data_IF_104439434675
#
_entry.id   IF_104439434675
#
_cell.length_a   1.000
_cell.length_b   1.000
_cell.length_c   1.000
_cell.angle_alpha   90.00
_cell.angle_beta   90.00
_cell.angle_gamma   90.00
#
_symmetry.space_group_name_H-M   'P 1'
#
loop_
_entity.id
_entity.type
_entity.pdbx_description
1 polymer ?
2 non-polymer ?
3 water ?
#
# COMPACT_ATOMS: atom_id res chain seq x y z
N UNK A 8 -23.52 -10.71 11.43
CA UNK A 8 -22.42 -10.44 12.34
C UNK A 8 -21.39 -9.47 11.80
N UNK A 9 -20.90 -9.69 10.58
CA UNK A 9 -19.93 -8.80 9.93
C UNK A 9 -20.57 -7.46 9.64
N UNK A 10 -20.86 -6.71 10.70
CA UNK A 10 -21.78 -5.57 10.62
C UNK A 10 -21.13 -4.19 10.62
N UNK A 11 -19.81 -4.12 10.51
CA UNK A 11 -19.12 -2.82 10.37
C UNK A 11 -19.32 -2.22 8.99
N UNK A 12 -19.64 -0.91 8.93
CA UNK A 12 -19.76 -0.28 7.63
C UNK A 12 -18.52 -0.58 6.80
N UNK A 13 -18.73 -1.10 5.60
CA UNK A 13 -17.62 -1.52 4.75
C UNK A 13 -17.92 -1.41 3.26
N UNK A 14 -16.87 -1.21 2.48
CA UNK A 14 -16.97 -1.09 1.04
C UNK A 14 -15.66 -1.51 0.41
N UNK A 15 -15.77 -2.34 -0.62
CA UNK A 15 -14.66 -2.63 -1.52
C UNK A 15 -15.26 -2.68 -2.90
N UNK A 16 -15.09 -1.60 -3.64
CA UNK A 16 -15.66 -1.46 -4.98
C UNK A 16 -14.56 -1.45 -6.03
N UNK A 17 -14.91 -1.80 -7.26
CA UNK A 17 -13.93 -2.00 -8.32
C UNK A 17 -14.28 -1.14 -9.53
N UNK A 18 -13.36 -1.03 -10.48
CA UNK A 18 -13.64 -0.28 -11.67
C UNK A 18 -14.50 -1.10 -12.62
N UNK A 19 -15.41 -0.43 -13.31
CA UNK A 19 -16.21 -1.05 -14.37
C UNK A 19 -15.44 -1.12 -15.68
N UNK A 20 -15.27 -2.34 -16.23
CA UNK A 20 -14.49 -2.53 -17.46
C UNK A 20 -15.18 -1.97 -18.71
N UNK A 21 -16.50 -2.13 -18.80
CA UNK A 21 -17.28 -1.70 -19.96
C UNK A 21 -17.39 -0.18 -20.06
N UNK A 22 -16.97 0.53 -19.01
CA UNK A 22 -16.99 1.99 -18.99
C UNK A 22 -15.70 2.54 -19.56
N UNK A 23 -15.73 2.87 -20.85
CA UNK A 23 -14.54 3.28 -21.60
C UNK A 23 -13.96 4.63 -21.14
N UNK A 24 -12.65 4.65 -20.89
CA UNK A 24 -11.90 5.85 -20.53
C UNK A 24 -12.46 6.66 -19.37
N UNK A 25 -12.89 5.96 -18.32
CA UNK A 25 -13.47 6.58 -17.12
C UNK A 25 -13.20 5.70 -15.92
N UNK A 26 -12.89 6.32 -14.79
CA UNK A 26 -12.80 5.60 -13.53
C UNK A 26 -14.15 5.67 -12.81
N UNK A 27 -15.05 4.73 -13.11
CA UNK A 27 -16.33 4.64 -12.39
C UNK A 27 -16.51 3.35 -11.57
N UNK A 28 -16.58 3.55 -10.26
CA UNK A 28 -16.68 2.47 -9.30
C UNK A 28 -18.00 1.72 -9.37
N UNK A 29 -17.96 0.41 -9.13
CA UNK A 29 -19.20 -0.36 -9.04
C UNK A 29 -19.17 -1.45 -7.97
N UNK A 30 -20.34 -1.73 -7.43
CA UNK A 30 -20.53 -2.85 -6.54
C UNK A 30 -20.91 -4.05 -7.40
N UNK A 31 -19.94 -4.50 -8.19
CA UNK A 31 -20.12 -5.63 -9.08
C UNK A 31 -18.84 -6.45 -9.04
N UNK A 32 -18.93 -7.71 -9.48
CA UNK A 32 -17.79 -8.61 -9.38
C UNK A 32 -18.06 -9.66 -8.34
N UNK A 33 -17.23 -10.69 -8.32
CA UNK A 33 -17.45 -11.82 -7.43
C UNK A 33 -17.08 -11.45 -5.98
N UNK A 34 -16.12 -10.54 -5.83
CA UNK A 34 -15.66 -10.11 -4.52
C UNK A 34 -15.63 -8.59 -4.36
N UNK A 35 -16.83 -8.00 -4.29
CA UNK A 35 -17.01 -6.57 -4.03
C UNK A 35 -17.95 -6.36 -2.85
N UNK A 36 -17.76 -5.27 -2.12
CA UNK A 36 -18.58 -4.98 -0.95
C UNK A 36 -19.16 -3.57 -0.94
N UNK A 37 -20.43 -3.49 -0.58
CA UNK A 37 -21.08 -2.24 -0.27
C UNK A 37 -22.04 -2.58 0.85
N UNK A 38 -21.59 -2.44 2.09
CA UNK A 38 -22.36 -3.00 3.19
C UNK A 38 -22.46 -2.13 4.43
N UNK A 39 -23.46 -2.47 5.24
CA UNK A 39 -23.66 -1.91 6.58
C UNK A 39 -23.71 -0.39 6.61
N UNK A 40 -24.42 0.19 5.65
CA UNK A 40 -24.65 1.62 5.65
C UNK A 40 -23.99 2.36 4.50
N UNK A 41 -22.79 1.95 4.12
CA UNK A 41 -22.02 2.67 3.10
C UNK A 41 -22.75 2.69 1.76
N UNK A 42 -22.72 3.83 1.10
CA UNK A 42 -23.33 3.96 -0.23
C UNK A 42 -22.35 4.36 -1.33
N UNK A 43 -22.71 3.98 -2.55
CA UNK A 43 -22.04 4.45 -3.75
C UNK A 43 -23.00 5.38 -4.47
N UNK A 44 -22.72 6.68 -4.35
CA UNK A 44 -23.57 7.74 -4.88
C UNK A 44 -22.72 8.70 -5.70
N UNK A 45 -23.17 9.02 -6.92
CA UNK A 45 -22.48 9.96 -7.80
C UNK A 45 -20.97 9.63 -7.91
N UNK A 46 -20.67 8.33 -8.06
CA UNK A 46 -19.30 7.79 -8.14
C UNK A 46 -18.48 7.92 -6.85
N UNK A 47 -19.17 8.15 -5.73
CA UNK A 47 -18.51 8.40 -4.44
C UNK A 47 -19.06 7.52 -3.32
N UNK A 48 -18.20 7.16 -2.38
CA UNK A 48 -18.58 6.36 -1.23
C UNK A 48 -19.04 7.28 -0.11
N UNK A 49 -20.26 7.01 0.38
CA UNK A 49 -20.89 7.86 1.40
C UNK A 49 -20.71 7.20 2.76
N UNK A 50 -20.19 7.97 3.72
CA UNK A 50 -19.87 7.43 5.05
C UNK A 50 -21.13 7.42 5.93
N UNK A 51 -21.53 6.24 6.44
CA UNK A 51 -22.75 6.24 7.22
C UNK A 51 -22.60 6.65 8.69
N UNK A 52 -21.37 6.68 9.21
CA UNK A 52 -21.14 6.82 10.65
C UNK A 52 -19.88 7.56 11.01
N UNK A 53 -19.85 8.16 12.20
CA UNK A 53 -18.63 8.79 12.71
C UNK A 53 -17.68 7.74 13.29
N UNK A 54 -16.40 7.87 12.97
CA UNK A 54 -15.36 7.05 13.57
C UNK A 54 -14.04 7.00 12.81
N UNK A 55 -13.20 6.05 13.20
CA UNK A 55 -11.94 5.83 12.51
C UNK A 55 -12.16 4.82 11.40
N UNK A 56 -11.87 5.23 10.17
CA UNK A 56 -11.90 4.31 9.03
C UNK A 56 -10.52 4.03 8.48
N UNK A 57 -10.29 2.78 8.10
CA UNK A 57 -9.20 2.47 7.17
C UNK A 57 -9.74 2.68 5.77
N UNK A 58 -9.01 3.49 5.01
CA UNK A 58 -9.38 3.76 3.63
C UNK A 58 -8.19 3.45 2.77
N UNK A 59 -8.45 2.97 1.56
CA UNK A 59 -7.38 2.57 0.64
C UNK A 59 -7.83 2.64 -0.81
N UNK A 60 -6.88 2.62 -1.73
CA UNK A 60 -7.18 2.56 -3.16
C UNK A 60 -5.96 2.21 -4.00
N UNK A 61 -6.22 1.58 -5.15
CA UNK A 61 -5.18 1.21 -6.10
C UNK A 61 -5.71 1.46 -7.50
N UNK A 62 -4.86 2.04 -8.33
CA UNK A 62 -5.13 2.12 -9.74
C UNK A 62 -3.95 1.55 -10.50
N UNK A 63 -4.24 0.85 -11.60
CA UNK A 63 -3.20 0.38 -12.50
C UNK A 63 -3.21 1.27 -13.71
N UNK A 64 -2.11 1.99 -13.91
CA UNK A 64 -1.92 2.85 -15.07
C UNK A 64 -1.14 2.09 -16.11
N UNK A 65 -1.57 2.18 -17.36
CA UNK A 65 -0.89 1.49 -18.47
C UNK A 65 -0.86 2.32 -19.74
N UNK A 66 0.14 2.08 -20.57
CA UNK A 66 0.30 2.79 -21.83
C UNK A 66 1.28 2.08 -22.75
N UNK A 67 1.14 2.30 -24.05
CA UNK A 67 1.96 1.60 -25.06
C UNK A 67 3.33 2.24 -25.24
N UNK A 68 3.37 3.56 -25.38
CA UNK A 68 4.63 4.29 -25.40
C UNK A 68 4.61 5.51 -24.50
N UNK A 69 5.57 6.40 -24.72
CA UNK A 69 5.65 7.67 -24.00
C UNK A 69 5.53 8.83 -24.98
N UNK A 70 4.27 9.27 -25.26
CA UNK A 70 4.01 10.21 -26.35
C UNK A 70 4.65 11.57 -26.09
N UNK A 71 4.26 12.21 -25.00
CA UNK A 71 4.78 13.52 -24.63
C UNK A 71 6.10 13.37 -23.88
N UNK A 72 7.01 14.31 -24.15
CA UNK A 72 8.28 14.42 -23.43
C UNK A 72 8.13 14.15 -21.92
N UNK A 73 6.97 14.52 -21.37
CA UNK A 73 6.69 14.32 -19.96
C UNK A 73 5.19 14.30 -19.64
N UNK A 74 4.78 13.31 -18.85
CA UNK A 74 3.40 13.15 -18.42
C UNK A 74 3.37 12.83 -16.94
N UNK A 75 2.43 13.40 -16.19
CA UNK A 75 2.31 13.11 -14.77
C UNK A 75 1.00 12.42 -14.46
N UNK A 76 1.10 11.24 -13.82
CA UNK A 76 -0.04 10.48 -13.36
C UNK A 76 -0.27 10.70 -11.87
N UNK A 77 -1.48 11.07 -11.50
CA UNK A 77 -1.83 11.24 -10.08
C UNK A 77 -2.94 10.34 -9.62
N UNK A 78 -2.91 10.00 -8.34
CA UNK A 78 -3.99 9.24 -7.73
C UNK A 78 -4.34 9.87 -6.38
N UNK A 79 -5.63 10.14 -6.19
CA UNK A 79 -6.08 10.91 -5.03
C UNK A 79 -7.29 10.32 -4.33
N UNK A 80 -7.28 10.37 -3.00
CA UNK A 80 -8.49 10.18 -2.21
C UNK A 80 -8.78 11.46 -1.47
N UNK A 81 -9.89 12.08 -1.84
CA UNK A 81 -10.30 13.33 -1.24
C UNK A 81 -11.60 13.14 -0.45
N UNK A 82 -11.87 14.09 0.44
CA UNK A 82 -13.03 14.05 1.29
C UNK A 82 -13.90 15.26 1.05
N UNK A 83 -15.20 15.00 0.90
CA UNK A 83 -16.21 16.07 0.90
C UNK A 83 -17.11 15.90 2.13
N UNK A 84 -17.06 16.88 3.02
CA UNK A 84 -17.97 16.97 4.16
C UNK A 84 -19.36 17.42 3.67
N UNK A 85 -20.37 17.04 4.46
CA UNK A 85 -21.79 17.09 4.05
C UNK A 85 -22.30 18.44 3.52
N UNK A 86 -22.06 19.50 4.29
CA UNK A 86 -22.51 20.84 3.89
C UNK A 86 -21.43 21.61 3.16
N UNK A 87 -20.27 20.96 2.97
CA UNK A 87 -19.10 21.60 2.38
C UNK A 87 -18.78 21.00 1.02
N UNK A 88 -19.44 21.48 -0.03
CA UNK A 88 -19.13 21.06 -1.40
C UNK A 88 -17.80 21.66 -1.90
N UNK A 89 -16.71 21.13 -1.35
CA UNK A 89 -15.33 21.46 -1.73
C UNK A 89 -14.42 20.33 -1.23
N UNK A 90 -13.93 19.48 -2.15
CA UNK A 90 -13.17 18.30 -1.72
C UNK A 90 -11.85 18.68 -1.05
N UNK A 91 -11.39 17.76 -0.17
CA UNK A 91 -10.11 17.95 0.52
C UNK A 91 -9.29 16.66 0.53
N UNK A 92 -8.09 16.72 -0.03
CA UNK A 92 -7.20 15.58 -0.10
C UNK A 92 -6.86 14.97 1.25
N UNK A 93 -7.01 13.65 1.35
CA UNK A 93 -6.58 12.87 2.50
C UNK A 93 -5.34 12.05 2.15
N UNK A 94 -5.38 11.43 0.97
CA UNK A 94 -4.23 10.72 0.42
C UNK A 94 -3.95 11.14 -1.01
N UNK A 95 -2.68 11.31 -1.34
CA UNK A 95 -2.28 11.69 -2.68
C UNK A 95 -0.91 11.15 -3.05
N UNK A 96 -0.81 10.63 -4.28
CA UNK A 96 0.46 10.15 -4.81
C UNK A 96 0.61 10.48 -6.30
N UNK A 97 1.86 10.64 -6.73
CA UNK A 97 2.22 11.04 -8.09
C UNK A 97 3.31 10.09 -8.63
N UNK A 98 3.20 9.74 -9.91
CA UNK A 98 4.26 9.00 -10.62
C UNK A 98 4.51 9.59 -12.01
N UNK A 99 5.77 9.84 -12.31
CA UNK A 99 6.18 10.17 -13.67
C UNK A 99 6.54 8.86 -14.39
N UNK A 100 5.70 8.42 -15.33
CA UNK A 100 5.97 7.18 -16.04
C UNK A 100 7.15 7.22 -17.02
N UNK A 101 7.69 8.39 -17.36
CA UNK A 101 8.85 8.45 -18.28
C UNK A 101 9.76 9.69 -18.28
N UNK A 102 11.07 9.46 -18.38
CA UNK A 102 12.03 10.51 -18.76
C UNK A 102 12.59 10.21 -20.16
N UNK A 111 7.15 -0.19 -29.68
CA UNK A 111 7.24 0.38 -28.33
C UNK A 111 6.48 -0.44 -27.27
N UNK A 112 7.24 -1.23 -26.51
CA UNK A 112 6.74 -2.08 -25.43
C UNK A 112 5.96 -1.33 -24.33
N UNK A 113 4.86 -1.93 -23.80
CA UNK A 113 3.98 -1.30 -22.79
C UNK A 113 4.62 -1.03 -21.42
N UNK A 114 4.18 0.06 -20.77
CA UNK A 114 4.56 0.36 -19.37
C UNK A 114 3.38 0.20 -18.39
N UNK A 115 3.69 0.07 -17.10
CA UNK A 115 2.65 -0.12 -16.07
C UNK A 115 3.02 0.58 -14.79
N UNK A 116 2.04 1.24 -14.18
CA UNK A 116 2.27 1.96 -12.96
C UNK A 116 1.13 1.76 -11.97
N UNK A 117 1.27 0.79 -11.06
CA UNK A 117 0.29 0.67 -9.98
C UNK A 117 0.57 1.74 -8.94
N UNK A 118 -0.49 2.28 -8.35
CA UNK A 118 -0.32 3.33 -7.34
C UNK A 118 -1.21 2.99 -6.17
N UNK A 119 -0.60 2.68 -5.03
CA UNK A 119 -1.39 2.31 -3.86
C UNK A 119 -1.49 3.46 -2.89
N UNK A 120 -2.72 3.71 -2.42
CA UNK A 120 -3.04 4.72 -1.42
C UNK A 120 -3.64 4.05 -0.20
N UNK A 121 -3.19 4.44 0.99
CA UNK A 121 -3.72 3.82 2.22
C UNK A 121 -3.47 4.62 3.50
N UNK A 122 -4.51 4.81 4.29
CA UNK A 122 -4.37 5.48 5.58
C UNK A 122 -5.58 5.36 6.46
N UNK A 123 -5.40 5.68 7.75
CA UNK A 123 -6.47 5.67 8.72
C UNK A 123 -6.93 7.09 9.04
N UNK A 124 -8.22 7.35 8.82
CA UNK A 124 -8.74 8.69 8.98
C UNK A 124 -10.03 8.78 9.79
N UNK A 125 -10.15 9.90 10.51
CA UNK A 125 -11.34 10.25 11.27
C UNK A 125 -12.38 10.76 10.28
N UNK A 126 -13.46 10.01 10.10
CA UNK A 126 -14.52 10.39 9.16
C UNK A 126 -15.83 10.68 9.85
N UNK A 127 -16.65 11.53 9.23
CA UNK A 127 -17.98 11.93 9.74
C UNK A 127 -19.16 11.43 8.87
N UNK A 128 -20.34 11.22 9.48
CA UNK A 128 -21.50 10.70 8.75
C UNK A 128 -21.98 11.61 7.63
N UNK A 129 -22.01 11.07 6.40
CA UNK A 129 -22.43 11.80 5.23
C UNK A 129 -21.27 12.27 4.37
N UNK A 130 -20.03 12.06 4.86
CA UNK A 130 -18.85 12.39 4.08
C UNK A 130 -18.79 11.56 2.81
N UNK A 131 -18.40 12.23 1.72
CA UNK A 131 -18.22 11.56 0.45
C UNK A 131 -16.75 11.45 0.13
N UNK A 132 -16.38 10.26 -0.32
CA UNK A 132 -15.01 9.99 -0.68
C UNK A 132 -14.98 9.74 -2.17
N UNK A 133 -13.97 10.29 -2.81
CA UNK A 133 -13.74 9.98 -4.21
C UNK A 133 -12.33 9.47 -4.37
N UNK A 134 -12.17 8.48 -5.23
CA UNK A 134 -10.85 8.04 -5.60
C UNK A 134 -10.71 8.47 -7.05
N UNK A 135 -9.90 9.51 -7.27
CA UNK A 135 -9.83 10.13 -8.58
C UNK A 135 -8.47 9.99 -9.20
N UNK A 136 -8.43 10.13 -10.53
CA UNK A 136 -7.18 10.19 -11.27
C UNK A 136 -7.23 11.30 -12.31
N UNK A 137 -6.06 11.71 -12.78
CA UNK A 137 -5.97 12.76 -13.79
C UNK A 137 -5.99 12.19 -15.20
N UNK A 138 -5.52 10.95 -15.36
CA UNK A 138 -5.35 10.35 -16.69
C UNK A 138 -6.14 9.04 -16.87
N UNK A 139 -7.49 9.15 -16.98
CA UNK A 139 -8.32 7.96 -17.18
C UNK A 139 -8.08 7.30 -18.53
N UNK A 140 -7.49 8.05 -19.45
CA UNK A 140 -7.13 7.51 -20.76
C UNK A 140 -5.87 6.61 -20.70
N UNK A 141 -5.40 6.33 -19.48
CA UNK A 141 -4.28 5.41 -19.26
C UNK A 141 -4.65 4.30 -18.27
N UNK A 142 -5.84 4.39 -17.71
CA UNK A 142 -6.32 3.35 -16.80
C UNK A 142 -6.23 1.99 -17.46
N UNK A 143 -5.98 0.96 -16.65
CA UNK A 143 -6.00 -0.41 -17.10
C UNK A 143 -6.91 -1.20 -16.14
N UNK A 144 -8.19 -1.30 -16.50
CA UNK A 144 -9.13 -2.14 -15.74
C UNK A 144 -9.25 -3.50 -16.38
N UNK A 145 -8.26 -3.84 -17.21
CA UNK A 145 -8.29 -5.04 -18.08
C UNK A 145 -8.40 -6.37 -17.37
N UNK A 146 -8.24 -6.38 -16.03
CA UNK A 146 -8.37 -7.61 -15.26
C UNK A 146 -8.89 -7.37 -13.85
N UNK A 147 -9.50 -8.40 -13.27
CA UNK A 147 -9.98 -8.38 -11.90
C UNK A 147 -8.84 -8.11 -10.94
N UNK A 148 -9.12 -7.28 -9.93
CA UNK A 148 -8.17 -6.99 -8.87
C UNK A 148 -7.27 -5.79 -9.06
N UNK A 149 -7.28 -5.21 -10.26
CA UNK A 149 -6.31 -4.17 -10.62
C UNK A 149 -6.70 -2.76 -10.20
N UNK A 150 -8.00 -2.49 -10.17
CA UNK A 150 -8.49 -1.16 -9.83
C UNK A 150 -9.56 -1.27 -8.73
N UNK A 151 -9.24 -0.79 -7.54
CA UNK A 151 -10.13 -0.90 -6.40
C UNK A 151 -10.07 0.31 -5.47
N UNK A 152 -11.11 0.42 -4.67
CA UNK A 152 -11.35 1.51 -3.75
C UNK A 152 -12.21 0.90 -2.65
N UNK A 153 -11.72 0.97 -1.42
CA UNK A 153 -12.43 0.36 -0.30
C UNK A 153 -12.27 1.18 0.97
N UNK A 154 -13.23 1.02 1.88
CA UNK A 154 -13.16 1.63 3.21
C UNK A 154 -13.72 0.66 4.26
N UNK A 155 -13.16 0.71 5.46
CA UNK A 155 -13.68 -0.07 6.60
C UNK A 155 -13.63 0.76 7.88
N UNK A 156 -14.75 0.80 8.61
CA UNK A 156 -14.77 1.44 9.92
C UNK A 156 -14.02 0.58 10.93
N UNK A 157 -13.11 1.19 11.67
CA UNK A 157 -12.36 0.51 12.72
C UNK A 157 -12.97 0.76 14.10
N UNK B 7 -11.66 12.11 18.36
CA UNK B 7 -11.08 10.77 18.66
C UNK B 7 -12.17 9.82 19.19
N UNK B 8 -12.84 9.09 18.27
CA UNK B 8 -14.03 8.27 18.54
C UNK B 8 -13.74 6.93 19.23
N UNK B 9 -12.70 6.23 18.77
CA UNK B 9 -12.33 4.94 19.35
C UNK B 9 -11.30 5.12 20.47
N UNK B 10 -11.22 4.10 21.34
CA UNK B 10 -10.30 4.14 22.48
C UNK B 10 -8.94 3.52 22.13
N UNK B 11 -8.80 3.10 20.88
CA UNK B 11 -7.63 2.35 20.44
C UNK B 11 -6.46 3.26 20.16
N UNK B 12 -5.25 2.86 20.63
CA UNK B 12 -4.01 3.54 20.24
C UNK B 12 -3.97 3.81 18.74
N UNK B 13 -3.70 5.06 18.38
CA UNK B 13 -3.75 5.50 16.99
C UNK B 13 -2.79 6.69 16.74
N UNK B 14 -2.12 6.63 15.60
CA UNK B 14 -1.27 7.73 15.14
C UNK B 14 -1.49 7.93 13.65
N UNK B 15 -1.27 9.16 13.21
CA UNK B 15 -1.17 9.50 11.81
C UNK B 15 -0.40 10.82 11.69
N UNK B 16 0.93 10.73 11.58
CA UNK B 16 1.79 11.92 11.55
C UNK B 16 2.32 12.21 10.14
N UNK B 17 2.52 13.49 9.84
CA UNK B 17 2.95 13.90 8.51
C UNK B 17 4.35 14.53 8.52
N UNK B 18 4.90 14.68 7.33
CA UNK B 18 6.19 15.31 7.16
C UNK B 18 6.08 16.79 7.44
N UNK B 19 7.11 17.30 8.10
CA UNK B 19 7.26 18.72 8.32
C UNK B 19 8.30 19.27 7.34
N UNK B 20 7.86 20.12 6.40
CA UNK B 20 8.74 20.90 5.53
C UNK B 20 9.18 22.20 6.17
N UNK B 21 10.48 22.38 6.37
CA UNK B 21 11.02 23.64 6.93
C UNK B 21 12.32 24.07 6.24
N UNK B 22 13.15 23.09 5.92
CA UNK B 22 14.33 23.25 5.08
C UNK B 22 14.63 21.87 4.46
N UNK B 23 14.98 21.87 3.19
CA UNK B 23 15.21 20.65 2.38
C UNK B 23 15.58 19.38 3.16
N UNK B 24 16.42 19.55 4.18
CA UNK B 24 17.01 18.49 5.00
C UNK B 24 16.26 17.20 5.26
N UNK B 25 15.66 17.09 6.44
CA UNK B 25 15.27 15.82 7.05
C UNK B 25 13.81 15.42 6.83
N UNK B 26 13.53 14.12 6.98
CA UNK B 26 12.16 13.64 7.09
C UNK B 26 11.80 13.64 8.58
N UNK B 27 11.23 14.75 9.03
CA UNK B 27 10.85 14.89 10.42
C UNK B 27 9.34 14.78 10.56
N UNK B 28 8.89 13.87 11.41
CA UNK B 28 7.47 13.65 11.65
C UNK B 28 6.91 14.65 12.65
N UNK B 29 5.75 15.20 12.35
CA UNK B 29 5.09 16.15 13.24
C UNK B 29 3.59 15.88 13.35
N UNK B 30 3.07 15.96 14.57
CA UNK B 30 1.64 15.85 14.82
C UNK B 30 0.93 17.18 14.58
N UNK B 31 0.68 17.48 13.31
CA UNK B 31 0.12 18.76 12.86
C UNK B 31 -0.52 18.61 11.48
N UNK B 32 -1.40 19.53 11.13
CA UNK B 32 -2.12 19.45 9.85
C UNK B 32 -3.57 19.06 10.04
N UNK B 33 -4.31 19.09 8.94
CA UNK B 33 -5.76 18.84 8.95
C UNK B 33 -6.13 17.35 9.02
N UNK B 34 -5.11 16.49 8.92
CA UNK B 34 -5.29 15.04 8.88
C UNK B 34 -4.59 14.29 10.02
N UNK B 35 -3.98 15.03 10.96
CA UNK B 35 -3.06 14.44 11.95
C UNK B 35 -3.76 13.78 13.13
N UNK B 36 -3.13 12.75 13.68
CA UNK B 36 -3.66 12.07 14.88
C UNK B 36 -2.55 11.52 15.76
N UNK B 37 -2.65 11.78 17.06
CA UNK B 37 -1.79 11.18 18.08
C UNK B 37 -2.62 10.96 19.35
N UNK B 38 -3.27 9.81 19.44
CA UNK B 38 -4.21 9.57 20.53
C UNK B 38 -3.97 8.27 21.29
N UNK B 39 -4.67 8.18 22.43
CA UNK B 39 -4.77 6.97 23.25
C UNK B 39 -3.44 6.40 23.77
N UNK B 40 -2.57 7.30 24.24
CA UNK B 40 -1.29 6.90 24.81
C UNK B 40 -0.10 6.99 23.88
N UNK B 41 -0.31 6.72 22.59
CA UNK B 41 0.75 6.81 21.58
C UNK B 41 1.45 8.17 21.62
N UNK B 42 2.78 8.14 21.61
CA UNK B 42 3.60 9.36 21.72
C UNK B 42 4.54 9.50 20.54
N UNK B 43 4.93 10.75 20.23
CA UNK B 43 5.92 11.04 19.19
C UNK B 43 7.20 11.61 19.83
N UNK B 44 8.23 10.78 19.88
CA UNK B 44 9.42 11.04 20.69
C UNK B 44 10.68 10.73 19.88
N UNK B 45 11.66 11.64 19.93
CA UNK B 45 12.92 11.49 19.20
C UNK B 45 12.73 11.08 17.73
N UNK B 46 11.66 11.61 17.12
CA UNK B 46 11.23 11.31 15.74
C UNK B 46 10.69 9.89 15.52
N UNK B 47 10.16 9.30 16.59
CA UNK B 47 9.59 7.96 16.53
C UNK B 47 8.20 7.91 17.16
N UNK B 48 7.40 6.95 16.70
CA UNK B 48 6.14 6.64 17.36
C UNK B 48 6.40 5.68 18.52
N UNK B 49 5.94 6.06 19.70
CA UNK B 49 6.03 5.19 20.89
C UNK B 49 4.69 4.49 21.16
N UNK B 50 4.72 3.18 21.31
CA UNK B 50 3.51 2.39 21.61
C UNK B 50 3.25 2.27 23.11
N UNK B 51 2.01 2.55 23.55
CA UNK B 51 1.68 2.51 24.97
C UNK B 51 1.27 1.13 25.51
N UNK B 52 0.79 0.23 24.65
CA UNK B 52 0.36 -1.11 25.11
C UNK B 52 0.66 -2.27 24.13
N UNK B 53 0.57 -3.50 24.62
CA UNK B 53 0.69 -4.70 23.79
C UNK B 53 -0.56 -4.90 22.95
N UNK B 54 -0.36 -5.26 21.68
CA UNK B 54 -1.43 -5.53 20.75
C UNK B 54 -0.97 -5.68 19.31
N UNK B 55 -1.90 -6.02 18.45
CA UNK B 55 -1.66 -6.12 17.03
C UNK B 55 -1.90 -4.76 16.40
N UNK B 56 -0.85 -4.19 15.81
CA UNK B 56 -0.95 -2.86 15.18
C UNK B 56 -0.80 -2.99 13.68
N UNK B 57 -1.71 -2.34 12.94
CA UNK B 57 -1.51 -2.12 11.52
C UNK B 57 -0.59 -0.93 11.43
N UNK B 58 0.59 -1.13 10.85
CA UNK B 58 1.56 -0.07 10.64
C UNK B 58 1.69 0.23 9.15
N UNK B 59 1.80 1.52 8.83
CA UNK B 59 1.80 1.98 7.44
C UNK B 59 2.46 3.35 7.29
N UNK B 60 2.98 3.60 6.10
CA UNK B 60 3.57 4.86 5.76
C UNK B 60 3.62 5.05 4.25
N UNK B 61 3.56 6.29 3.82
CA UNK B 61 3.88 6.59 2.43
C UNK B 61 4.87 7.76 2.35
N UNK B 62 5.88 7.61 1.50
CA UNK B 62 6.79 8.70 1.19
C UNK B 62 6.71 9.00 -0.30
N UNK B 63 7.01 10.24 -0.66
CA UNK B 63 7.03 10.68 -2.04
C UNK B 63 8.36 11.35 -2.32
N UNK B 64 9.10 10.80 -3.28
CA UNK B 64 10.36 11.36 -3.68
C UNK B 64 10.16 12.15 -4.97
N UNK B 65 10.93 13.22 -5.14
CA UNK B 65 10.96 13.93 -6.41
C UNK B 65 12.37 14.44 -6.70
N UNK B 66 12.76 14.41 -7.97
CA UNK B 66 13.97 15.08 -8.38
C UNK B 66 13.86 15.71 -9.76
N UNK B 67 14.90 16.47 -10.12
CA UNK B 67 15.04 17.10 -11.44
C UNK B 67 16.05 16.35 -12.32
N UNK B 68 15.54 15.57 -13.27
CA UNK B 68 16.41 14.77 -14.12
C UNK B 68 17.24 13.73 -13.37
N UNK B 69 18.11 13.04 -14.11
CA UNK B 69 18.83 11.87 -13.61
C UNK B 69 20.34 12.02 -13.74
N UNK B 70 21.04 12.28 -12.61
CA UNK B 70 22.49 12.39 -12.63
C UNK B 70 23.17 11.09 -13.04
N UNK B 71 22.55 9.97 -12.73
CA UNK B 71 23.07 8.65 -13.12
C UNK B 71 21.94 7.68 -13.38
N UNK B 72 22.27 6.40 -13.39
CA UNK B 72 21.34 5.34 -13.67
C UNK B 72 21.12 4.50 -12.41
N UNK B 73 21.86 4.87 -11.35
CA UNK B 73 21.82 4.15 -10.08
C UNK B 73 21.45 5.01 -8.87
N UNK B 74 20.59 6.00 -9.09
CA UNK B 74 19.91 6.68 -7.99
C UNK B 74 18.93 5.65 -7.43
N UNK B 75 19.07 5.37 -6.15
CA UNK B 75 18.14 4.49 -5.46
C UNK B 75 17.43 5.25 -4.34
N UNK B 76 16.17 4.88 -4.14
CA UNK B 76 15.26 5.52 -3.16
C UNK B 76 14.71 4.44 -2.23
N UNK B 77 15.06 4.49 -0.93
CA UNK B 77 14.55 3.50 0.03
C UNK B 77 13.65 4.08 1.11
N UNK B 78 12.64 3.30 1.51
CA UNK B 78 11.82 3.63 2.64
C UNK B 78 11.76 2.44 3.58
N UNK B 79 11.83 2.69 4.88
CA UNK B 79 11.93 1.61 5.87
C UNK B 79 11.25 1.91 7.22
N UNK B 80 10.27 1.09 7.57
CA UNK B 80 9.67 1.09 8.90
C UNK B 80 10.46 0.10 9.73
N UNK B 81 11.01 0.55 10.85
CA UNK B 81 11.75 -0.36 11.72
C UNK B 81 11.16 -0.43 13.12
N UNK B 82 11.39 -1.56 13.79
CA UNK B 82 10.99 -1.71 15.17
C UNK B 82 12.18 -1.62 16.12
N UNK B 83 12.09 -0.69 17.07
CA UNK B 83 13.04 -0.63 18.18
C UNK B 83 12.33 -1.16 19.42
N UNK B 84 12.58 -2.44 19.70
CA UNK B 84 11.89 -3.15 20.75
C UNK B 84 12.49 -2.89 22.12
N UNK B 85 11.63 -2.91 23.15
CA UNK B 85 12.07 -2.88 24.54
C UNK B 85 12.85 -4.16 24.91
N UNK B 86 12.45 -5.27 24.29
CA UNK B 86 13.13 -6.55 24.44
C UNK B 86 14.55 -6.56 23.84
N UNK B 87 14.73 -5.91 22.70
CA UNK B 87 16.05 -5.75 22.06
C UNK B 87 16.15 -4.43 21.28
N UNK B 88 16.93 -3.49 21.81
CA UNK B 88 16.99 -2.10 21.33
C UNK B 88 17.96 -1.84 20.17
N UNK B 89 17.67 -2.45 19.03
CA UNK B 89 18.32 -2.13 17.76
C UNK B 89 17.27 -2.18 16.65
N UNK B 90 17.35 -1.26 15.67
CA UNK B 90 16.34 -1.17 14.61
C UNK B 90 16.26 -2.43 13.77
N UNK B 91 15.10 -3.07 13.76
CA UNK B 91 14.88 -4.27 12.99
C UNK B 91 13.82 -3.99 11.96
N UNK B 92 14.13 -4.26 10.69
CA UNK B 92 13.19 -3.98 9.59
C UNK B 92 11.87 -4.76 9.69
N UNK B 93 10.75 -4.02 9.66
CA UNK B 93 9.42 -4.64 9.56
C UNK B 93 8.90 -4.59 8.14
N UNK B 94 9.13 -3.45 7.49
CA UNK B 94 8.63 -3.18 6.15
C UNK B 94 9.64 -2.32 5.43
N UNK B 95 10.07 -2.77 4.26
CA UNK B 95 11.03 -2.01 3.48
C UNK B 95 10.81 -2.21 2.00
N UNK B 96 11.03 -1.16 1.21
CA UNK B 96 10.96 -1.22 -0.25
C UNK B 96 11.95 -0.25 -0.85
N UNK B 97 12.41 -0.57 -2.07
CA UNK B 97 13.37 0.23 -2.83
C UNK B 97 12.78 0.64 -4.19
N UNK B 98 12.99 1.90 -4.60
CA UNK B 98 12.59 2.34 -5.93
C UNK B 98 13.77 2.94 -6.69
N UNK B 99 13.70 2.85 -8.02
CA UNK B 99 14.72 3.42 -8.90
C UNK B 99 14.08 4.31 -9.96
N UNK B 100 14.21 5.65 -9.85
CA UNK B 100 13.56 6.59 -10.78
C UNK B 100 14.23 6.69 -12.16
N UNK B 101 15.51 6.32 -12.25
CA UNK B 101 16.32 6.66 -13.43
C UNK B 101 16.72 5.51 -14.34
N UNK B 102 16.08 5.42 -15.51
CA UNK B 102 16.41 4.40 -16.50
C UNK B 102 17.59 4.85 -17.36
N UNK B 103 17.58 6.11 -17.78
CA UNK B 103 18.74 6.71 -18.44
C UNK B 103 19.21 7.94 -17.67
N UNK B 104 20.49 8.26 -17.82
CA UNK B 104 21.04 9.56 -17.41
C UNK B 104 20.43 10.63 -18.32
N UNK B 105 20.07 11.79 -17.77
CA UNK B 105 19.61 12.89 -18.61
C UNK B 105 20.83 13.55 -19.23
N UNK B 106 20.92 13.54 -20.58
CA UNK B 106 22.13 14.06 -21.26
C UNK B 106 22.41 15.54 -20.96
N UNK B 107 23.68 15.94 -21.08
CA UNK B 107 24.09 17.30 -20.70
C UNK B 107 23.56 18.39 -21.63
N UNK B 108 22.84 19.35 -21.06
CA UNK B 108 22.26 20.46 -21.82
C UNK B 108 20.84 20.16 -22.28
N UNK B 109 20.36 18.95 -21.97
CA UNK B 109 18.99 18.57 -22.25
C UNK B 109 18.09 19.06 -21.13
N UNK B 110 16.96 19.66 -21.52
CA UNK B 110 15.91 20.06 -20.60
C UNK B 110 15.77 19.02 -19.50
N UNK B 111 15.93 19.45 -18.24
CA UNK B 111 15.83 18.53 -17.12
C UNK B 111 14.36 18.28 -16.76
N UNK B 112 14.00 17.00 -16.63
CA UNK B 112 12.61 16.64 -16.37
C UNK B 112 12.36 16.18 -14.92
N UNK B 113 11.26 16.66 -14.32
CA UNK B 113 10.90 16.26 -12.97
C UNK B 113 10.50 14.78 -12.91
N UNK B 114 10.98 14.08 -11.88
CA UNK B 114 10.45 12.76 -11.63
C UNK B 114 9.81 12.64 -10.24
N UNK B 115 9.00 11.60 -10.08
CA UNK B 115 8.23 11.35 -8.85
C UNK B 115 8.12 9.84 -8.62
N UNK B 116 8.36 9.41 -7.38
CA UNK B 116 8.24 8.01 -7.01
C UNK B 116 7.64 7.88 -5.62
N UNK B 117 6.45 7.28 -5.52
CA UNK B 117 5.91 6.93 -4.23
C UNK B 117 6.34 5.55 -3.75
N UNK B 118 6.42 5.40 -2.44
CA UNK B 118 6.54 4.08 -1.81
C UNK B 118 5.47 3.96 -0.72
N UNK B 119 4.66 2.93 -0.80
CA UNK B 119 3.71 2.64 0.25
C UNK B 119 4.08 1.36 1.00
N UNK B 120 4.16 1.50 2.33
CA UNK B 120 4.42 0.41 3.24
C UNK B 120 3.22 0.24 4.15
N UNK B 121 2.78 -1.00 4.34
CA UNK B 121 1.65 -1.29 5.22
C UNK B 121 1.63 -2.75 5.61
N UNK B 122 1.37 -3.03 6.89
CA UNK B 122 1.43 -4.39 7.41
C UNK B 122 1.04 -4.46 8.87
N UNK B 123 0.83 -5.67 9.38
CA UNK B 123 0.38 -5.87 10.76
C UNK B 123 1.45 -6.56 11.63
N UNK B 124 1.60 -6.05 12.86
CA UNK B 124 2.67 -6.49 13.75
C UNK B 124 2.23 -6.45 15.22
N UNK B 125 2.64 -7.46 15.96
CA UNK B 125 2.51 -7.45 17.41
C UNK B 125 3.58 -6.56 18.00
N UNK B 126 3.16 -5.57 18.77
CA UNK B 126 4.10 -4.65 19.40
C UNK B 126 3.96 -4.70 20.92
N UNK B 127 5.09 -4.57 21.60
CA UNK B 127 5.13 -4.53 23.06
C UNK B 127 4.99 -3.10 23.57
N UNK B 128 4.58 -2.93 24.84
CA UNK B 128 4.48 -1.58 25.39
C UNK B 128 5.85 -0.95 25.61
N UNK B 129 6.08 0.20 24.99
CA UNK B 129 7.36 0.87 25.06
C UNK B 129 8.16 0.72 23.78
N UNK B 130 7.65 -0.10 22.87
CA UNK B 130 8.26 -0.26 21.55
C UNK B 130 8.27 1.07 20.80
N UNK B 131 9.28 1.27 19.97
CA UNK B 131 9.48 2.51 19.26
C UNK B 131 9.45 2.18 17.78
N UNK B 132 8.76 2.99 16.99
CA UNK B 132 8.75 2.78 15.55
C UNK B 132 9.27 4.00 14.79
N UNK B 133 10.10 3.75 13.79
CA UNK B 133 10.66 4.80 12.93
C UNK B 133 10.34 4.49 11.47
N UNK B 134 10.25 5.54 10.67
CA UNK B 134 9.98 5.44 9.24
C UNK B 134 10.97 6.36 8.56
N UNK B 135 11.92 5.75 7.85
CA UNK B 135 13.16 6.39 7.49
C UNK B 135 13.49 6.24 6.01
N UNK B 136 14.25 7.20 5.47
CA UNK B 136 14.65 7.17 4.06
C UNK B 136 16.16 7.35 3.90
N UNK B 137 16.70 6.96 2.76
CA UNK B 137 18.13 7.11 2.51
C UNK B 137 18.49 8.48 1.93
N UNK B 138 17.59 9.05 1.15
CA UNK B 138 17.85 10.30 0.42
C UNK B 138 16.82 11.36 0.76
N UNK B 139 16.98 12.03 1.92
CA UNK B 139 16.06 13.09 2.27
C UNK B 139 16.26 14.34 1.38
N UNK B 140 17.30 14.33 0.55
CA UNK B 140 17.48 15.40 -0.42
C UNK B 140 16.51 15.21 -1.58
N UNK B 141 16.00 13.99 -1.72
CA UNK B 141 15.01 13.68 -2.77
C UNK B 141 13.55 13.68 -2.29
N UNK B 142 13.32 13.92 -1.00
CA UNK B 142 11.96 13.95 -0.46
C UNK B 142 11.16 15.10 -1.05
N UNK B 143 9.97 14.79 -1.56
CA UNK B 143 9.17 15.82 -2.24
C UNK B 143 8.53 16.83 -1.30
N UNK B 144 8.18 16.41 -0.08
CA UNK B 144 7.25 17.15 0.79
C UNK B 144 5.95 17.34 -0.03
N UNK B 145 5.22 18.43 0.15
CA UNK B 145 5.12 19.17 1.38
C UNK B 145 3.72 18.77 1.78
N UNK B 146 2.81 19.06 0.83
CA UNK B 146 1.37 18.97 0.98
C UNK B 146 0.89 17.70 1.66
N UNK B 147 -0.01 17.91 2.62
CA UNK B 147 -0.77 16.89 3.31
C UNK B 147 -1.21 15.80 2.37
N UNK B 148 -1.14 14.56 2.85
CA UNK B 148 -1.65 13.42 2.11
C UNK B 148 -0.61 12.79 1.21
N UNK B 149 0.62 13.29 1.26
CA UNK B 149 1.68 12.69 0.45
C UNK B 149 2.76 11.93 1.24
N UNK B 150 3.05 12.39 2.46
CA UNK B 150 4.12 11.82 3.26
C UNK B 150 3.66 11.68 4.69
N UNK B 151 3.41 10.45 5.09
CA UNK B 151 2.78 10.20 6.37
C UNK B 151 3.26 8.90 6.98
N UNK B 152 2.96 8.75 8.26
CA UNK B 152 3.37 7.60 9.05
C UNK B 152 2.25 7.36 10.06
N UNK B 153 1.76 6.12 10.14
CA UNK B 153 0.58 5.83 10.97
C UNK B 153 0.53 4.43 11.57
N UNK B 154 -0.18 4.32 12.70
CA UNK B 154 -0.41 3.05 13.40
C UNK B 154 -1.79 3.02 14.03
N UNK B 155 -2.36 1.82 14.19
CA UNK B 155 -3.61 1.62 14.94
C UNK B 155 -3.70 0.24 15.58
N UNK B 156 -4.13 0.21 16.84
CA UNK B 156 -4.40 -1.05 17.54
C UNK B 156 -5.68 -1.69 17.01
N UNK B 157 -5.55 -2.91 16.50
CA UNK B 157 -6.70 -3.67 16.03
C UNK B 157 -7.26 -4.60 17.10
N UNK C 8 -1.36 -13.76 21.51
CA UNK C 8 -1.45 -12.36 21.10
C UNK C 8 -2.81 -11.74 21.48
N UNK C 9 -3.80 -11.91 20.59
CA UNK C 9 -5.16 -11.39 20.82
C UNK C 9 -6.19 -12.46 20.45
N UNK C 10 -7.39 -12.04 20.04
CA UNK C 10 -8.48 -12.99 19.75
C UNK C 10 -8.68 -13.28 18.26
N UNK C 11 -8.27 -12.34 17.41
CA UNK C 11 -8.62 -12.37 15.99
C UNK C 11 -7.60 -13.16 15.14
N UNK C 12 -8.09 -14.05 14.25
CA UNK C 12 -7.28 -14.70 13.23
C UNK C 12 -6.30 -13.74 12.57
N UNK C 13 -5.01 -14.07 12.64
CA UNK C 13 -3.95 -13.18 12.19
C UNK C 13 -2.76 -13.92 11.56
N UNK C 14 -2.23 -13.35 10.48
CA UNK C 14 -1.05 -13.89 9.81
C UNK C 14 -0.20 -12.78 9.19
N UNK C 15 1.11 -12.90 9.36
CA UNK C 15 2.08 -12.09 8.62
C UNK C 15 3.30 -12.97 8.34
N UNK C 16 3.34 -13.51 7.13
CA UNK C 16 4.44 -14.39 6.71
C UNK C 16 5.37 -13.66 5.73
N UNK C 17 6.58 -14.18 5.60
CA UNK C 17 7.60 -13.58 4.75
C UNK C 17 8.24 -14.62 3.85
N UNK C 18 8.81 -14.15 2.75
CA UNK C 18 9.49 -15.03 1.81
C UNK C 18 10.72 -15.69 2.43
N UNK C 19 10.90 -16.97 2.13
CA UNK C 19 12.09 -17.70 2.57
C UNK C 19 13.24 -17.51 1.58
N UNK C 20 14.31 -16.80 2.01
CA UNK C 20 15.49 -16.53 1.17
C UNK C 20 16.27 -17.76 0.69
N UNK C 21 16.14 -18.88 1.39
CA UNK C 21 16.79 -20.13 1.01
C UNK C 21 16.05 -20.86 -0.11
N UNK C 22 14.89 -20.32 -0.50
CA UNK C 22 14.04 -20.95 -1.52
C UNK C 22 14.46 -20.56 -2.92
N UNK C 23 15.11 -21.51 -3.60
CA UNK C 23 15.58 -21.34 -4.98
C UNK C 23 14.40 -21.28 -5.95
N UNK C 24 14.33 -20.18 -6.70
CA UNK C 24 13.32 -19.98 -7.74
C UNK C 24 11.94 -20.48 -7.34
N UNK C 25 11.43 -19.90 -6.26
CA UNK C 25 10.09 -20.15 -5.78
C UNK C 25 9.83 -19.10 -4.71
N UNK C 26 8.67 -18.45 -4.79
CA UNK C 26 8.23 -17.62 -3.69
C UNK C 26 7.73 -18.58 -2.62
N UNK C 27 8.45 -18.67 -1.51
CA UNK C 27 8.07 -19.54 -0.41
C UNK C 27 7.80 -18.79 0.89
N UNK C 28 6.53 -18.75 1.28
CA UNK C 28 6.09 -18.08 2.50
C UNK C 28 6.45 -18.88 3.73
N UNK C 29 6.98 -18.22 4.75
CA UNK C 29 7.24 -18.88 6.04
C UNK C 29 6.85 -18.00 7.23
N UNK C 30 6.51 -18.65 8.33
CA UNK C 30 6.38 -17.98 9.61
C UNK C 30 7.69 -18.21 10.34
N UNK C 31 8.61 -17.25 10.20
CA UNK C 31 10.00 -17.45 10.59
C UNK C 31 10.62 -16.22 11.24
N UNK C 32 11.07 -16.39 12.48
CA UNK C 32 11.61 -15.29 13.29
C UNK C 32 10.54 -14.28 13.60
N UNK C 33 10.51 -13.78 14.85
CA UNK C 33 9.45 -12.87 15.30
C UNK C 33 9.35 -11.60 14.45
N UNK C 34 8.28 -10.84 14.66
CA UNK C 34 7.82 -9.81 13.71
C UNK C 34 7.12 -10.49 12.54
N UNK C 35 6.77 -11.76 12.77
CA UNK C 35 5.94 -12.53 11.87
C UNK C 35 4.88 -13.16 12.74
N UNK C 36 3.66 -13.24 12.22
CA UNK C 36 2.59 -13.89 12.95
C UNK C 36 1.98 -15.04 12.15
N UNK C 37 1.23 -15.86 12.85
CA UNK C 37 0.46 -16.96 12.29
C UNK C 37 -0.22 -17.54 13.52
N UNK C 38 -1.39 -16.99 13.85
CA UNK C 38 -2.02 -17.22 15.14
C UNK C 38 -3.55 -17.21 15.07
N UNK C 39 -4.18 -17.63 16.16
CA UNK C 39 -5.63 -17.59 16.32
C UNK C 39 -6.42 -18.37 15.26
N UNK C 40 -5.82 -19.46 14.76
CA UNK C 40 -6.50 -20.37 13.84
C UNK C 40 -6.05 -20.33 12.39
N UNK C 41 -5.29 -19.32 12.03
CA UNK C 41 -4.80 -19.21 10.66
C UNK C 41 -3.63 -20.18 10.44
N UNK C 42 -3.70 -20.92 9.34
CA UNK C 42 -2.63 -21.83 8.99
C UNK C 42 -1.97 -21.45 7.68
N UNK C 43 -0.68 -21.78 7.62
CA UNK C 43 0.06 -21.76 6.39
C UNK C 43 0.18 -23.20 5.90
N UNK C 44 -0.47 -23.51 4.79
CA UNK C 44 -0.40 -24.83 4.17
C UNK C 44 -0.19 -24.68 2.66
N UNK C 45 0.57 -25.59 2.07
CA UNK C 45 0.92 -25.56 0.64
C UNK C 45 1.12 -24.13 0.13
N UNK C 46 1.89 -23.34 0.89
CA UNK C 46 2.25 -21.94 0.54
C UNK C 46 1.09 -20.93 0.57
N UNK C 47 -0.04 -21.35 1.16
CA UNK C 47 -1.26 -20.55 1.13
C UNK C 47 -1.83 -20.33 2.53
N UNK C 48 -2.43 -19.16 2.74
CA UNK C 48 -3.08 -18.87 4.02
C UNK C 48 -4.51 -19.42 4.06
N UNK C 49 -4.76 -20.30 5.01
CA UNK C 49 -6.07 -20.91 5.19
C UNK C 49 -6.83 -20.17 6.30
N UNK C 50 -8.01 -19.66 5.98
CA UNK C 50 -8.83 -18.90 6.95
C UNK C 50 -9.78 -19.79 7.79
N UNK C 51 -9.81 -19.56 9.13
CA UNK C 51 -10.59 -20.41 10.05
C UNK C 51 -12.07 -20.06 10.25
N UNK C 52 -12.46 -18.81 10.05
CA UNK C 52 -13.84 -18.41 10.33
C UNK C 52 -14.38 -17.36 9.36
N UNK C 53 -15.70 -17.30 9.23
CA UNK C 53 -16.33 -16.26 8.43
C UNK C 53 -16.00 -14.89 9.02
N UNK C 54 -15.70 -13.94 8.15
CA UNK C 54 -15.48 -12.57 8.61
C UNK C 54 -14.89 -11.66 7.55
N UNK C 55 -14.83 -10.38 7.87
CA UNK C 55 -14.16 -9.41 7.02
C UNK C 55 -12.68 -9.38 7.37
N UNK C 56 -11.85 -9.57 6.36
CA UNK C 56 -10.40 -9.57 6.54
C UNK C 56 -9.75 -8.44 5.75
N UNK C 57 -8.83 -7.71 6.38
CA UNK C 57 -7.84 -6.99 5.61
C UNK C 57 -6.80 -8.00 5.08
N UNK C 58 -6.51 -7.91 3.80
CA UNK C 58 -5.57 -8.80 3.12
C UNK C 58 -4.57 -7.91 2.37
N UNK C 59 -3.27 -8.22 2.50
CA UNK C 59 -2.20 -7.39 1.92
C UNK C 59 -0.96 -8.22 1.70
N UNK C 60 -0.19 -7.87 0.66
CA UNK C 60 1.06 -8.52 0.35
C UNK C 60 1.96 -7.57 -0.42
N UNK C 61 3.27 -7.77 -0.26
CA UNK C 61 4.26 -6.99 -0.96
C UNK C 61 5.36 -7.88 -1.50
N UNK C 62 5.76 -7.57 -2.72
CA UNK C 62 6.96 -8.18 -3.29
C UNK C 62 7.83 -7.07 -3.82
N UNK C 63 9.13 -7.35 -3.89
CA UNK C 63 10.10 -6.45 -4.44
C UNK C 63 10.87 -7.25 -5.48
N UNK C 64 10.82 -6.78 -6.73
CA UNK C 64 11.64 -7.37 -7.79
C UNK C 64 12.84 -6.48 -8.04
N UNK C 65 13.89 -7.05 -8.63
CA UNK C 65 15.04 -6.27 -9.08
C UNK C 65 15.91 -6.98 -10.11
N UNK C 66 16.82 -6.20 -10.70
CA UNK C 66 17.71 -6.65 -11.74
C UNK C 66 18.94 -5.78 -11.74
N UNK C 67 20.02 -6.31 -12.32
CA UNK C 67 21.29 -5.61 -12.47
C UNK C 67 21.27 -4.76 -13.72
N UNK C 68 20.55 -5.25 -14.73
CA UNK C 68 20.27 -4.49 -15.93
C UNK C 68 18.89 -4.84 -16.41
N UNK C 69 18.58 -4.45 -17.64
CA UNK C 69 17.30 -4.82 -18.20
C UNK C 69 17.39 -6.04 -19.12
N UNK C 70 16.54 -7.06 -18.84
CA UNK C 70 16.51 -8.30 -19.59
C UNK C 70 16.49 -8.07 -21.10
N UNK C 71 17.26 -8.88 -21.82
CA UNK C 71 17.31 -8.78 -23.28
C UNK C 71 15.92 -8.79 -23.92
N UNK C 72 14.98 -9.44 -23.24
CA UNK C 72 13.61 -9.53 -23.70
C UNK C 72 12.72 -8.81 -22.70
N UNK C 73 11.67 -8.16 -23.20
CA UNK C 73 10.68 -7.52 -22.33
C UNK C 73 10.00 -8.50 -21.38
N UNK C 74 9.98 -8.12 -20.11
CA UNK C 74 9.39 -8.96 -19.06
C UNK C 74 8.31 -8.16 -18.33
N UNK C 75 7.15 -8.80 -18.14
CA UNK C 75 6.16 -8.28 -17.24
C UNK C 75 6.29 -8.97 -15.90
N UNK C 76 6.32 -8.19 -14.83
CA UNK C 76 6.38 -8.70 -13.48
C UNK C 76 5.06 -8.42 -12.79
N UNK C 77 4.41 -9.49 -12.36
CA UNK C 77 3.11 -9.39 -11.70
C UNK C 77 3.14 -9.94 -10.28
N UNK C 78 2.12 -9.57 -9.52
CA UNK C 78 1.90 -10.06 -8.17
C UNK C 78 0.41 -10.06 -7.96
N UNK C 79 -0.10 -11.15 -7.43
CA UNK C 79 -1.53 -11.28 -7.21
C UNK C 79 -1.90 -12.14 -6.01
N UNK C 80 -2.98 -11.73 -5.35
CA UNK C 80 -3.62 -12.49 -4.29
C UNK C 80 -4.95 -13.04 -4.80
N UNK C 81 -5.20 -14.31 -4.53
CA UNK C 81 -6.34 -15.03 -5.07
C UNK C 81 -7.13 -15.76 -3.98
N UNK C 82 -8.45 -15.76 -4.11
CA UNK C 82 -9.31 -16.51 -3.21
C UNK C 82 -9.58 -17.86 -3.83
N UNK C 83 -9.19 -18.91 -3.12
CA UNK C 83 -9.44 -20.28 -3.52
C UNK C 83 -10.43 -20.87 -2.53
N UNK C 84 -11.70 -20.89 -2.93
CA UNK C 84 -12.81 -21.32 -2.08
C UNK C 84 -13.01 -22.83 -2.07
N UNK C 85 -12.72 -23.47 -3.21
CA UNK C 85 -12.92 -24.93 -3.39
C UNK C 85 -12.06 -25.48 -4.52
N UNK C 86 -11.69 -26.76 -4.43
CA UNK C 86 -10.88 -27.43 -5.46
C UNK C 86 -11.40 -27.23 -6.89
N UNK C 87 -12.73 -27.27 -7.07
CA UNK C 87 -13.33 -27.28 -8.41
C UNK C 87 -13.59 -25.91 -9.07
N UNK C 88 -13.52 -24.84 -8.28
CA UNK C 88 -13.69 -23.48 -8.82
C UNK C 88 -12.33 -22.86 -9.07
N UNK C 89 -12.27 -22.05 -10.14
CA UNK C 89 -11.07 -21.34 -10.47
C UNK C 89 -10.84 -20.22 -9.46
N UNK C 90 -9.59 -20.09 -8.96
CA UNK C 90 -9.24 -19.04 -8.00
C UNK C 90 -9.66 -17.66 -8.50
N UNK C 91 -10.14 -16.81 -7.61
CA UNK C 91 -10.52 -15.46 -8.03
C UNK C 91 -9.51 -14.40 -7.55
N UNK C 92 -9.03 -13.59 -8.48
CA UNK C 92 -8.10 -12.49 -8.18
C UNK C 92 -8.75 -11.45 -7.29
N UNK C 93 -8.24 -11.31 -6.08
CA UNK C 93 -8.72 -10.27 -5.18
C UNK C 93 -7.94 -8.98 -5.41
N UNK C 94 -6.61 -9.10 -5.55
CA UNK C 94 -5.71 -7.95 -5.63
C UNK C 94 -4.59 -8.24 -6.59
N UNK C 95 -4.52 -7.47 -7.67
CA UNK C 95 -3.54 -7.78 -8.71
C UNK C 95 -2.92 -6.52 -9.33
N UNK C 96 -1.61 -6.58 -9.60
CA UNK C 96 -0.86 -5.47 -10.18
C UNK C 96 0.29 -5.94 -11.05
N UNK C 97 0.55 -5.19 -12.11
CA UNK C 97 1.59 -5.51 -13.09
C UNK C 97 2.69 -4.45 -13.06
N UNK C 98 3.89 -4.87 -13.41
CA UNK C 98 5.05 -3.99 -13.50
C UNK C 98 5.87 -4.43 -14.67
N UNK C 99 6.62 -3.47 -15.23
CA UNK C 99 7.46 -3.71 -16.37
C UNK C 99 8.78 -2.97 -16.16
N UNK C 100 9.87 -3.73 -15.94
CA UNK C 100 11.18 -3.14 -15.74
C UNK C 100 11.65 -2.31 -16.92
N UNK C 101 11.25 -2.64 -18.15
CA UNK C 101 11.87 -1.93 -19.27
C UNK C 101 11.12 -1.52 -20.54
N UNK C 102 11.16 -0.21 -20.78
CA UNK C 102 10.92 0.39 -22.08
C UNK C 102 12.06 0.05 -23.03
N UNK C 111 24.63 -0.39 -17.37
CA UNK C 111 23.88 -1.55 -16.95
C UNK C 111 23.11 -1.21 -15.67
N UNK C 112 21.88 -0.70 -15.85
CA UNK C 112 21.16 -0.05 -14.76
C UNK C 112 20.41 -0.95 -13.78
N UNK C 113 20.78 -0.88 -12.49
CA UNK C 113 20.06 -1.57 -11.41
C UNK C 113 18.65 -1.02 -11.25
N UNK C 114 17.66 -1.91 -11.17
CA UNK C 114 16.28 -1.48 -11.03
C UNK C 114 15.54 -2.25 -9.94
N UNK C 115 14.65 -1.54 -9.25
CA UNK C 115 13.84 -2.10 -8.18
C UNK C 115 12.41 -1.66 -8.42
N UNK C 116 11.49 -2.60 -8.22
CA UNK C 116 10.07 -2.44 -8.54
C UNK C 116 9.23 -3.13 -7.47
N UNK C 117 8.72 -2.37 -6.49
CA UNK C 117 7.83 -2.92 -5.50
C UNK C 117 6.38 -2.98 -5.99
N UNK C 118 5.68 -4.05 -5.61
CA UNK C 118 4.23 -4.13 -5.82
C UNK C 118 3.56 -4.29 -4.45
N UNK C 119 2.66 -3.36 -4.14
CA UNK C 119 1.86 -3.43 -2.92
C UNK C 119 0.37 -3.63 -3.24
N UNK C 120 -0.20 -4.67 -2.64
CA UNK C 120 -1.62 -5.01 -2.77
C UNK C 120 -2.20 -5.05 -1.38
N UNK C 121 -3.42 -4.56 -1.21
CA UNK C 121 -4.07 -4.62 0.09
C UNK C 121 -5.53 -4.18 0.03
N UNK C 122 -6.42 -5.07 0.49
CA UNK C 122 -7.85 -4.82 0.45
C UNK C 122 -8.64 -5.60 1.50
N UNK C 123 -9.90 -5.20 1.66
CA UNK C 123 -10.78 -5.80 2.65
C UNK C 123 -11.75 -6.79 2.02
N UNK C 124 -11.68 -8.05 2.46
CA UNK C 124 -12.51 -9.08 1.85
C UNK C 124 -13.32 -9.89 2.87
N UNK C 125 -14.58 -10.14 2.52
CA UNK C 125 -15.39 -11.14 3.25
C UNK C 125 -14.85 -12.52 2.91
N UNK C 126 -14.61 -13.34 3.92
CA UNK C 126 -14.11 -14.68 3.66
C UNK C 126 -14.88 -15.69 4.47
N UNK C 127 -14.72 -16.97 4.11
CA UNK C 127 -15.40 -18.10 4.77
C UNK C 127 -14.36 -19.08 5.33
N UNK C 128 -14.75 -19.89 6.34
CA UNK C 128 -13.78 -20.83 6.91
C UNK C 128 -13.30 -21.81 5.85
N UNK C 129 -11.99 -22.06 5.81
CA UNK C 129 -11.44 -22.96 4.81
C UNK C 129 -10.95 -22.30 3.53
N UNK C 130 -11.36 -21.06 3.28
CA UNK C 130 -10.86 -20.33 2.12
C UNK C 130 -9.34 -20.37 2.13
N UNK C 131 -8.77 -20.42 0.93
CA UNK C 131 -7.34 -20.41 0.81
C UNK C 131 -6.93 -19.15 0.08
N UNK C 132 -5.99 -18.42 0.65
CA UNK C 132 -5.47 -17.21 0.04
C UNK C 132 -4.08 -17.49 -0.47
N UNK C 133 -3.86 -17.29 -1.76
CA UNK C 133 -2.50 -17.42 -2.29
C UNK C 133 -1.99 -16.05 -2.75
N UNK C 134 -0.70 -15.81 -2.54
CA UNK C 134 -0.04 -14.57 -2.93
C UNK C 134 1.09 -14.96 -3.85
N UNK C 135 0.91 -14.72 -5.15
CA UNK C 135 1.78 -15.31 -6.15
C UNK C 135 2.28 -14.38 -7.23
N UNK C 136 3.56 -14.52 -7.53
CA UNK C 136 4.21 -13.75 -8.58
C UNK C 136 4.34 -14.62 -9.81
N UNK C 137 4.38 -14.03 -10.99
CA UNK C 137 4.57 -14.83 -12.20
C UNK C 137 5.98 -15.35 -12.34
N UNK C 138 6.96 -14.49 -12.02
CA UNK C 138 8.40 -14.79 -12.19
C UNK C 138 9.21 -14.76 -10.89
N UNK C 139 9.68 -15.91 -10.42
CA UNK C 139 10.41 -15.95 -9.15
C UNK C 139 11.86 -15.47 -9.28
N UNK C 140 12.39 -15.51 -10.50
CA UNK C 140 13.80 -15.23 -10.76
C UNK C 140 14.17 -13.74 -10.68
N UNK C 141 13.21 -12.91 -10.27
CA UNK C 141 13.46 -11.48 -10.11
C UNK C 141 13.12 -11.00 -8.71
N UNK C 142 12.82 -11.92 -7.80
CA UNK C 142 12.65 -11.59 -6.39
C UNK C 142 13.94 -11.07 -5.76
N UNK C 143 13.80 -10.06 -4.90
CA UNK C 143 14.93 -9.50 -4.16
C UNK C 143 14.81 -9.81 -2.66
N UNK C 144 15.89 -10.32 -2.08
CA UNK C 144 15.94 -10.62 -0.64
C UNK C 144 17.06 -9.87 0.12
N UNK C 145 17.66 -8.86 -0.51
CA UNK C 145 18.87 -8.20 0.04
C UNK C 145 18.68 -7.48 1.39
N UNK C 146 17.43 -7.21 1.73
CA UNK C 146 17.07 -6.64 3.02
C UNK C 146 15.94 -7.46 3.63
N UNK C 147 15.71 -7.26 4.92
CA UNK C 147 14.83 -8.10 5.73
C UNK C 147 13.33 -8.05 5.40
N UNK C 148 12.76 -6.86 5.23
CA UNK C 148 11.30 -6.76 5.19
C UNK C 148 10.70 -6.31 3.87
N UNK C 149 11.13 -6.93 2.78
CA UNK C 149 10.75 -6.51 1.44
C UNK C 149 9.68 -7.40 0.83
N UNK C 150 9.51 -8.60 1.36
CA UNK C 150 8.57 -9.58 0.82
C UNK C 150 7.76 -10.17 1.98
N UNK C 151 6.46 -9.92 1.96
CA UNK C 151 5.57 -10.26 3.06
C UNK C 151 4.14 -10.34 2.58
N UNK C 152 3.37 -11.14 3.32
CA UNK C 152 2.02 -11.54 2.97
C UNK C 152 1.35 -11.66 4.32
N UNK C 153 0.17 -11.06 4.46
CA UNK C 153 -0.51 -11.06 5.74
C UNK C 153 -2.00 -10.85 5.66
N UNK C 154 -2.68 -11.13 6.77
CA UNK C 154 -4.13 -10.96 6.91
C UNK C 154 -4.49 -10.72 8.38
N UNK C 155 -5.60 -10.03 8.62
CA UNK C 155 -6.15 -9.94 9.96
C UNK C 155 -7.68 -9.89 9.91
N UNK C 156 -8.31 -10.71 10.74
CA UNK C 156 -9.76 -10.66 10.92
C UNK C 156 -10.11 -9.35 11.64
N UNK C 157 -11.11 -8.65 11.13
CA UNK C 157 -11.44 -7.33 11.66
C UNK C 157 -12.70 -7.29 12.51
X LIG D 1 3.29 2.50 -4.20
X LIG D 1 2.21 3.15 -4.89
X LIG D 1 3.46 1.07 -4.72
X LIG D 1 3.53 1.08 -6.15
X LIG D 1 4.74 0.45 -4.20
X LIG D 1 5.12 0.95 -2.91
#
# INVERSE_FOLDING_TARGET
>A
VRSSSRTPSDMPVAHVVANPQAEGQLQWKNAGANALLANGVELRDNQLVVPSEGLYLIYSQVLFSGQGCPSTHVLLTHTISRIAVSYQTPVNLLSAIRSPCQRETPEGAEANPWYEPIYLGGVFQLEPGDRLSAEINRPDYLDFASTGQVYFGIIAL
>B
VRSSSRTPSDMPVAHVVANPQAEGQLQWKNAGANALLANGVELRDNQLVVPSEGLYLIYSQVLFSGQGCPSTHVLLTHTISRIAVSYQTPVNLLSAIRSPCQRETPEGAEANPWYEPIYLGGVFQLEPGDRLSAEINRPDYLDFASTGQVYFGIIAL
>C
VRSSSRTPSDMPVAHVVANPQAEGQLQWKNAGANALLANGVELRDNQLVVPSEGLYLIYSQVLFSGQGCPSTHVLLTHTISRIAVSYQTPVNLLSAIRSPCQRETPEGAEANPWYEPIYLGGVFQLEPGDRLSAEINRPDYLDFASTGQVYFGIIAL
>D hetero
1 GOL C1 O1 C2 O2 C3 O3
#
